data_IF_053173373594
#
_entry.id   IF_053173373594
#
_cell.length_a   1.000
_cell.length_b   1.000
_cell.length_c   1.000
_cell.angle_alpha   90.00
_cell.angle_beta   90.00
_cell.angle_gamma   90.00
#
_symmetry.space_group_name_H-M   'P 1'
#
loop_
_entity.id
_entity.type
_entity.pdbx_description
1 polymer ?
#
# COMPACT_ATOMS: atom_id res chain seq x y z
N UNK A 1 4.59 16.69 -13.27
CA UNK A 1 5.62 15.80 -14.06
C UNK A 1 5.00 14.49 -13.66
N UNK A 2 5.35 13.61 -14.68
CA UNK A 2 5.44 12.23 -15.06
C UNK A 2 6.02 11.33 -14.17
N UNK A 3 5.49 10.65 -12.78
CA UNK A 3 6.46 10.31 -11.82
C UNK A 3 7.07 9.07 -12.15
N UNK A 4 5.98 8.58 -13.02
CA UNK A 4 6.32 6.88 -13.54
C UNK A 4 6.55 7.28 -15.05
N UNK A 5 7.30 7.68 -15.85
CA UNK A 5 6.95 7.74 -17.19
C UNK A 5 5.77 7.28 -18.18
N UNK A 6 5.10 7.14 -17.76
CA UNK A 6 3.56 6.43 -18.32
C UNK A 6 3.83 6.74 -20.02
N UNK A 7 3.30 6.63 -20.80
CA UNK A 7 2.65 7.00 -22.22
C UNK A 7 1.43 7.78 -21.99
N UNK A 8 1.57 8.60 -23.25
CA UNK A 8 0.32 10.03 -23.30
C UNK A 8 -0.57 9.49 -23.17
N UNK A 9 -1.39 8.37 -24.00
CA UNK A 9 -2.48 7.75 -24.02
C UNK A 9 -2.78 7.61 -22.46
N UNK A 10 -2.10 7.55 -22.04
CA UNK A 10 -2.43 7.19 -20.05
C UNK A 10 -3.03 8.43 -19.37
N UNK A 11 -2.73 9.25 -19.77
CA UNK A 11 -3.33 10.73 -19.06
C UNK A 11 -4.51 10.57 -18.86
N UNK A 12 -4.91 11.15 -17.86
CA UNK A 12 -6.46 11.41 -17.54
C UNK A 12 -6.36 13.09 -16.85
N UNK A 13 -5.18 12.94 -15.64
CA UNK A 13 -5.22 14.62 -15.39
C UNK A 13 -6.36 15.08 -15.08
N UNK A 14 -7.41 14.48 -14.47
CA UNK A 14 -8.64 15.02 -13.50
C UNK A 14 -8.67 15.25 -12.27
N UNK A 15 -8.82 16.31 -11.87
CA UNK A 15 -9.46 16.71 -10.05
C UNK A 15 -10.49 15.66 -9.40
N UNK A 16 -10.08 15.02 -8.64
CA UNK A 16 -10.71 13.91 -8.03
C UNK A 16 -11.38 15.06 -6.07
N UNK A 17 -12.56 15.46 -6.61
CA UNK A 17 -13.16 16.44 -5.51
C UNK A 17 -13.37 15.37 -4.40
N UNK A 18 -13.03 15.98 -3.06
CA UNK A 18 -12.91 15.42 -1.54
C UNK A 18 -13.97 14.66 -1.62
N UNK A 19 -15.38 15.81 -2.09
CA UNK A 19 -16.69 15.64 -1.41
C UNK A 19 -17.47 14.63 -2.44
N UNK A 20 -16.19 13.85 -3.39
CA UNK A 20 -16.70 12.63 -4.27
C UNK A 20 -17.12 11.55 -2.81
N UNK A 21 -16.17 11.59 -1.73
CA UNK A 21 -15.97 10.65 -1.04
C UNK A 21 -17.02 10.95 0.31
N UNK A 22 -18.23 11.62 0.15
CA UNK A 22 -18.67 12.44 1.32
C UNK A 22 -19.92 11.24 2.00
N UNK A 23 -20.24 10.18 1.21
CA UNK A 23 -20.77 9.00 1.39
C UNK A 23 -20.36 8.31 1.97
N UNK A 24 -18.58 8.05 1.70
CA UNK A 24 -17.92 7.11 2.27
C UNK A 24 -17.60 7.27 3.86
N UNK A 25 -17.87 8.29 4.21
CA UNK A 25 -17.12 9.32 5.66
C UNK A 25 -17.84 9.81 6.49
N UNK A 26 -17.28 9.91 7.87
CA UNK A 26 -18.66 10.73 8.30
C UNK A 26 -17.63 12.17 8.71
N UNK A 27 -18.00 12.61 9.83
CA UNK A 27 -17.35 14.17 9.93
C UNK A 27 -16.13 13.92 10.45
N UNK A 28 -15.86 13.38 11.16
CA UNK A 28 -14.33 13.16 11.80
C UNK A 28 -13.38 13.12 10.62
N UNK A 29 -13.65 12.09 9.60
CA UNK A 29 -12.87 11.86 8.08
C UNK A 29 -12.69 12.79 7.64
N UNK A 30 -14.77 13.55 6.92
CA UNK A 30 -14.63 14.83 5.90
C UNK A 30 -13.88 15.82 6.67
N UNK A 31 -13.52 16.08 8.24
CA UNK A 31 -12.38 17.16 8.30
C UNK A 31 -11.37 17.10 8.22
N UNK A 32 -10.63 15.50 8.40
CA UNK A 32 -9.07 15.03 7.89
C UNK A 32 -9.03 15.08 6.73
N UNK A 33 -9.57 14.42 5.69
CA UNK A 33 -9.51 15.18 4.18
C UNK A 33 -9.27 16.57 4.30
N UNK A 34 -10.44 17.58 4.53
CA UNK A 34 -10.36 18.97 4.52
C UNK A 34 -8.95 19.76 4.86
N UNK A 35 -8.40 18.79 6.27
CA UNK A 35 -7.21 19.59 6.76
C UNK A 35 -5.54 19.17 6.43
N UNK A 36 -5.85 17.68 5.74
CA UNK A 36 -4.41 16.78 5.44
C UNK A 36 -4.21 17.41 3.97
N UNK A 37 -5.75 16.90 3.41
CA UNK A 37 -5.08 16.82 1.80
C UNK A 37 -5.21 18.27 1.15
N UNK A 38 -4.58 18.54 0.49
CA UNK A 38 -4.82 20.00 -0.07
C UNK A 38 -5.59 19.45 -1.26
N UNK A 39 -5.15 18.93 -2.70
CA UNK A 39 -5.61 18.25 -3.85
C UNK A 39 -5.15 16.75 -4.05
N UNK A 40 -6.40 15.86 -4.55
CA UNK A 40 -6.50 14.93 -5.48
C UNK A 40 -6.47 14.87 -6.59
N UNK A 41 -5.65 14.12 -7.85
CA UNK A 41 -5.55 14.28 -9.22
C UNK A 41 -5.92 12.94 -9.57
N UNK A 42 -6.53 12.52 -10.85
CA UNK A 42 -6.36 11.22 -11.07
C UNK A 42 -5.45 11.56 -12.50
N UNK A 43 -4.49 10.82 -12.68
CA UNK A 43 -3.33 11.26 -13.30
C UNK A 43 -3.26 10.77 -14.23
N UNK A 44 -3.47 9.57 -14.54
CA UNK A 44 -3.14 7.93 -15.20
C UNK A 44 -4.15 7.20 -15.08
N UNK A 45 -4.50 6.36 -16.14
CA UNK A 45 -5.43 5.06 -16.45
C UNK A 45 -4.43 4.21 -16.99
N UNK A 46 -4.29 2.96 -16.82
CA UNK A 46 -4.08 1.80 -17.22
C UNK A 46 -4.85 0.64 -17.33
N UNK A 47 -5.17 0.50 -18.69
CA UNK A 47 -6.16 -0.86 -19.09
C UNK A 47 -5.71 -1.36 -20.61
N UNK A 48 -6.76 -2.07 -21.08
CA UNK A 48 -6.37 -2.83 -22.17
C UNK A 48 -6.40 -1.40 -23.01
N UNK A 49 -7.00 -0.84 -23.49
CA UNK A 49 -7.28 0.21 -24.28
C UNK A 49 -6.17 1.66 -24.08
N UNK A 50 -5.58 1.97 -23.07
CA UNK A 50 -4.19 2.74 -22.63
C UNK A 50 -3.53 2.40 -22.80
N UNK A 51 -3.01 0.77 -22.95
CA UNK A 51 -1.59 0.47 -22.91
C UNK A 51 -1.54 -1.12 -23.52
N UNK A 52 -2.54 -1.39 -24.17
CA UNK A 52 -2.36 -2.54 -24.84
C UNK A 52 -1.71 -3.56 -24.83
N UNK A 53 -2.11 -3.94 -22.88
CA UNK A 53 -1.45 -4.89 -22.33
C UNK A 53 -3.31 -5.86 -22.02
N UNK A 54 -2.79 -7.20 -21.83
CA UNK A 54 -3.88 -8.24 -21.54
C UNK A 54 -4.17 -7.98 -20.14
N UNK A 55 -5.62 -8.47 -19.53
CA UNK A 55 -5.39 -8.52 -18.36
C UNK A 55 -6.59 -10.07 -17.95
N UNK A 56 -6.17 -10.62 -16.69
CA UNK A 56 -6.59 -11.76 -16.31
C UNK A 56 -7.53 -11.79 -15.37
N UNK A 57 -7.37 -10.89 -13.79
CA UNK A 57 -8.33 -10.18 -12.99
C UNK A 57 -8.07 -9.01 -12.64
N UNK A 58 -7.27 -8.00 -13.08
CA UNK A 58 -6.67 -6.81 -12.88
C UNK A 58 -7.22 -5.65 -14.09
N UNK A 59 -8.25 -5.68 -14.06
CA UNK A 59 -9.06 -5.14 -16.18
C UNK A 59 -8.42 -3.46 -15.68
N UNK A 60 -8.04 -2.54 -14.54
CA UNK A 60 -7.93 -1.64 -14.85
C UNK A 60 -6.70 -1.13 -13.45
N UNK A 61 -5.87 -0.45 -13.66
CA UNK A 61 -5.13 0.31 -12.47
C UNK A 61 -4.98 1.80 -12.71
N UNK A 62 -5.67 2.36 -11.69
CA UNK A 62 -6.22 4.25 -11.31
C UNK A 62 -4.51 4.70 -10.69
N UNK A 63 -4.11 6.00 -11.35
CA UNK A 63 -2.52 6.31 -10.90
C UNK A 63 -3.37 7.66 -9.77
N UNK A 64 -3.22 7.71 -8.83
CA UNK A 64 -4.14 9.37 -7.99
C UNK A 64 -2.63 9.54 -7.10
N UNK A 65 -2.45 10.99 -7.71
CA UNK A 65 -1.70 11.75 -6.93
C UNK A 65 -2.47 12.68 -5.62
N UNK A 66 -1.57 12.46 -4.68
CA UNK A 66 -2.66 13.07 -3.28
C UNK A 66 -1.68 13.80 -2.89
N UNK A 67 -1.62 15.17 -2.91
CA UNK A 67 -0.90 16.31 -2.51
C UNK A 67 -1.29 16.55 -1.01
N UNK A 68 -0.28 16.63 0.10
CA UNK A 68 -0.51 16.76 1.37
C UNK A 68 -0.62 18.11 1.47
N UNK A 69 -1.31 18.77 2.67
CA UNK A 69 -1.18 20.42 3.42
C UNK A 69 0.09 20.00 4.42
N UNK A 70 0.46 19.11 5.26
CA UNK A 70 1.58 18.87 5.93
C UNK A 70 1.95 17.45 6.03
N UNK A 71 3.06 17.33 6.14
CA UNK A 71 3.45 15.37 6.81
C UNK A 71 2.38 14.97 7.57
N UNK A 72 2.09 13.79 7.34
CA UNK A 72 0.56 13.02 8.04
C UNK A 72 0.84 11.86 8.01
N UNK A 73 0.17 11.33 8.85
CA UNK A 73 -0.49 9.91 7.92
C UNK A 73 -1.78 10.04 7.75
N UNK A 74 -2.03 9.67 6.58
CA UNK A 74 -3.30 9.33 5.80
C UNK A 74 -3.24 8.01 5.08
N UNK A 75 -3.35 6.94 5.95
CA UNK A 75 -3.91 5.82 5.46
C UNK A 75 -5.18 5.04 5.82
N UNK A 76 -5.62 6.13 6.54
CA UNK A 76 -7.03 5.88 6.87
C UNK A 76 -8.14 6.48 5.40
N UNK A 77 -7.13 7.50 4.86
CA UNK A 77 -7.75 8.59 4.29
C UNK A 77 -7.81 7.72 3.07
N UNK A 78 -6.59 7.07 2.44
CA UNK A 78 -6.21 5.90 1.49
C UNK A 78 -7.01 5.14 1.49
N UNK A 79 -7.63 4.49 2.74
CA UNK A 79 -8.10 3.35 2.80
C UNK A 79 -9.75 3.42 2.27
N UNK A 80 -9.95 4.61 2.64
CA UNK A 80 -11.56 5.14 2.38
C UNK A 80 -11.68 5.23 0.61
N UNK A 81 -10.92 5.73 -0.31
CA UNK A 81 -10.53 5.83 -1.38
C UNK A 81 -10.90 4.28 -2.05
N UNK A 82 -9.36 3.68 -1.41
CA UNK A 82 -9.62 2.43 -2.31
C UNK A 82 -10.85 1.88 -1.94
N UNK A 83 -11.73 1.87 -1.13
CA UNK A 83 -12.84 1.04 -1.07
C UNK A 83 -14.43 1.68 -1.88
N UNK A 84 -13.87 2.53 -2.20
CA UNK A 84 -14.80 3.78 -2.49
C UNK A 84 -14.97 3.33 -4.24
N UNK A 85 -13.99 3.13 -4.92
CA UNK A 85 -13.46 2.27 -6.10
C UNK A 85 -13.34 0.98 -6.67
N UNK A 86 -14.11 0.24 -7.83
CA UNK A 86 -13.61 -1.08 -7.55
C UNK A 86 -12.27 -1.41 -8.45
N UNK A 87 -11.83 -0.64 -8.69
CA UNK A 87 -10.43 -0.98 -9.88
C UNK A 87 -8.95 -0.38 -8.90
N UNK A 88 -8.31 -1.03 -9.21
CA UNK A 88 -6.95 -1.06 -8.31
C UNK A 88 -6.41 0.06 -8.61
N UNK A 89 -6.06 1.16 -7.36
CA UNK A 89 -5.17 2.25 -7.23
C UNK A 89 -3.78 2.31 -6.71
N UNK A 90 -2.96 3.13 -7.36
CA UNK A 90 -1.89 3.33 -7.07
C UNK A 90 -1.49 5.02 -6.49
N UNK A 91 -1.38 4.70 -4.98
CA UNK A 91 -1.42 6.39 -4.78
C UNK A 91 -0.24 6.90 -4.71
N UNK A 92 0.23 7.93 -4.84
CA UNK A 92 1.34 8.86 -5.22
C UNK A 92 0.94 9.83 -4.09
N UNK A 93 1.22 9.81 -2.59
CA UNK A 93 0.89 10.63 -2.19
C UNK A 93 2.52 11.74 -1.53
N UNK A 94 2.00 12.72 -1.33
CA UNK A 94 3.54 14.31 -1.82
C UNK A 94 2.91 15.05 -0.65
N UNK A 95 4.16 15.42 0.04
CA UNK A 95 4.49 16.70 0.84
C UNK A 95 5.82 17.07 0.49
N UNK A 96 6.06 18.59 -0.30
CA UNK A 96 6.91 19.17 -0.38
C UNK A 96 8.04 18.36 -1.79
N UNK A 97 9.03 17.96 -1.25
CA UNK A 97 10.07 17.15 -2.01
C UNK A 97 10.01 15.58 -1.35
N UNK A 98 8.77 14.96 -0.73
CA UNK A 98 9.27 13.83 -0.30
C UNK A 98 7.50 13.51 -0.67
N UNK A 99 7.63 11.93 -0.73
CA UNK A 99 6.51 11.26 -1.31
C UNK A 99 6.54 9.58 -0.50
N UNK A 100 5.62 8.89 -0.55
CA UNK A 100 5.33 7.59 -0.73
C UNK A 100 4.42 6.86 -1.57
N UNK A 101 4.03 5.95 -2.27
CA UNK A 101 3.64 4.92 -2.72
C UNK A 101 2.55 4.25 -1.61
N UNK A 102 1.86 4.18 -2.16
CA UNK A 102 0.85 3.43 -1.20
C UNK A 102 -0.30 2.02 -2.40
N UNK A 103 -0.62 1.40 -2.28
CA UNK A 103 -1.87 0.37 -2.78
C UNK A 103 -2.01 -0.81 -2.24
N UNK A 104 -3.02 -1.04 -2.63
CA UNK A 104 -4.11 -2.42 -2.05
C UNK A 104 -4.36 -3.35 -2.73
N UNK A 105 -3.87 -4.41 -2.67
CA UNK A 105 -5.06 -5.74 -3.03
C UNK A 105 -6.46 -5.91 -2.88
N UNK A 106 -7.35 -6.15 -3.49
CA UNK A 106 -8.33 -6.09 -3.42
C UNK A 106 -9.20 -6.88 -4.01
N UNK A 107 -10.17 -7.41 -3.70
CA UNK A 107 -11.50 -8.03 -4.85
C UNK A 107 -13.19 -7.12 -4.27
N UNK A 108 -13.66 -7.68 -5.19
CA UNK A 108 -15.02 -6.88 -5.20
C UNK A 108 -15.74 -7.74 -3.95
N UNK A 109 -16.72 -6.33 -3.19
CA UNK A 109 -17.35 -6.72 -1.96
C UNK A 109 -18.44 -7.67 -2.51
N UNK A 110 -18.81 -8.96 -1.23
CA UNK A 110 -19.38 -10.58 -1.85
C UNK A 110 -21.59 -10.09 -2.52
N UNK A 111 -21.20 -8.74 -1.97
CA UNK A 111 -23.18 -8.41 -2.09
C UNK A 111 -23.02 -7.13 -2.71
N UNK A 112 -22.04 -6.36 -3.28
CA UNK A 112 -21.83 -5.55 -3.88
C UNK A 112 -20.51 -4.77 -4.66
N UNK A 113 -20.79 -4.95 -5.94
CA UNK A 113 -19.70 -4.68 -7.21
C UNK A 113 -19.04 -3.52 -6.75
N UNK A 114 -20.00 -2.24 -6.45
CA UNK A 114 -19.41 -0.87 -6.51
C UNK A 114 -18.48 -0.59 -5.41
N UNK A 115 -17.93 -1.79 -4.23
CA UNK A 115 -17.78 -1.50 -3.34
C UNK A 115 -16.40 -2.51 -3.24
N UNK A 116 -14.76 -1.96 -2.84
CA UNK A 116 -14.17 -3.35 -2.68
C UNK A 116 -13.32 -3.60 -1.25
N UNK A 117 -13.45 -4.57 -0.62
CA UNK A 117 -12.93 -5.45 0.27
C UNK A 117 -11.07 -5.31 -0.31
N UNK A 118 -10.70 -4.73 0.92
CA UNK A 118 -9.21 -4.91 0.68
C UNK A 118 -8.63 -5.68 1.72
N UNK A 119 -7.60 -6.60 1.19
CA UNK A 119 -7.08 -7.94 1.57
C UNK A 119 -5.72 -7.36 2.25
N UNK A 120 -4.89 -6.48 1.44
CA UNK A 120 -3.69 -5.96 2.13
C UNK A 120 -3.38 -4.63 1.85
N UNK A 121 -2.79 -3.83 2.46
CA UNK A 121 -2.20 -2.52 1.80
C UNK A 121 -1.07 -2.49 1.87
N UNK A 122 -0.18 -2.34 0.98
CA UNK A 122 1.08 -1.73 0.32
C UNK A 122 1.42 -0.95 0.86
N UNK A 123 2.61 -0.18 1.24
CA UNK A 123 3.09 1.13 1.26
C UNK A 123 5.10 1.38 1.46
N UNK A 124 5.21 2.18 0.86
CA UNK A 124 6.15 2.56 1.26
C UNK A 124 6.72 3.41 2.69
N UNK A 125 7.73 3.27 2.72
CA UNK A 125 8.36 4.99 3.28
C UNK A 125 8.83 5.94 2.96
N UNK A 126 8.34 6.84 3.44
CA UNK A 126 8.94 8.63 2.72
C UNK A 126 10.15 8.40 1.80
N UNK A 127 9.96 8.94 0.78
CA UNK A 127 11.33 9.29 0.01
C UNK A 127 11.37 10.49 -0.41
N UNK A 128 12.71 10.61 -1.16
CA UNK A 128 12.70 11.93 -1.88
C UNK A 128 12.27 11.56 -3.34
N UNK A 129 11.61 12.97 -3.79
CA UNK A 129 11.50 13.04 -5.30
C UNK A 129 12.25 12.74 -6.11
N UNK A 130 13.79 13.19 -5.69
CA UNK A 130 14.73 13.39 -6.21
C UNK A 130 15.34 12.13 -7.00
N UNK A 131 15.14 10.97 -5.95
CA UNK A 131 15.52 9.50 -5.97
C UNK A 131 14.39 8.64 -5.95
N UNK A 132 13.35 8.97 -6.94
CA UNK A 132 12.54 7.33 -7.44
C UNK A 132 12.57 6.29 -7.84
N UNK A 133 12.60 5.41 -6.44
CA UNK A 133 12.86 3.65 -6.85
C UNK A 133 11.88 3.46 -7.58
N UNK A 134 10.89 3.94 -7.40
CA UNK A 134 9.73 2.80 -7.79
C UNK A 134 9.01 3.02 -9.48
N UNK A 135 8.99 1.97 -9.78
CA UNK A 135 8.85 2.20 -11.64
C UNK A 135 7.59 1.55 -11.59
N UNK A 136 6.67 1.53 -12.98
CA UNK A 136 5.59 0.73 -13.21
C UNK A 136 5.93 0.81 -14.85
N UNK A 137 6.57 -1.20 -14.73
CA UNK A 137 7.78 -1.59 -15.83
C UNK A 137 6.02 -2.21 -16.43
N UNK A 138 5.87 -2.11 -17.67
CA UNK A 138 4.79 -1.83 -18.69
C UNK A 138 5.23 -2.93 -19.38
N UNK A 139 5.00 -5.05 -18.66
CA UNK A 139 4.95 -5.86 -19.22
C UNK A 139 3.87 -7.12 -19.23
N UNK A 140 3.79 -7.58 -20.10
CA UNK A 140 3.45 -8.84 -20.18
C UNK A 140 1.55 -8.92 -20.02
N UNK A 141 1.03 -8.17 -19.37
CA UNK A 141 -0.18 -8.29 -18.65
C UNK A 141 -0.95 -6.57 -17.57
N UNK A 142 -1.50 -6.18 -17.16
CA UNK A 142 -1.82 -5.57 -15.95
C UNK A 142 -1.64 -6.27 -14.65
N UNK A 143 -1.90 -7.64 -15.06
CA UNK A 143 -1.65 -8.25 -13.56
C UNK A 143 0.17 -8.29 -13.03
N UNK A 144 0.79 -8.50 -13.74
CA UNK A 144 2.15 -8.67 -14.08
C UNK A 144 2.96 -7.17 -13.54
N UNK A 145 1.88 -5.95 -14.38
CA UNK A 145 2.47 -4.76 -14.04
C UNK A 145 2.36 -4.26 -12.15
N UNK A 146 1.02 -4.99 -11.73
CA UNK A 146 0.18 -4.54 -10.41
C UNK A 146 1.02 -5.43 -9.56
N UNK A 147 1.33 -6.80 -9.32
CA UNK A 147 2.50 -7.48 -8.91
C UNK A 147 3.72 -7.05 -8.75
N UNK A 148 4.12 -6.48 -9.65
CA UNK A 148 5.74 -6.04 -9.78
C UNK A 148 5.89 -5.03 -8.82
N UNK A 149 4.63 -4.01 -8.93
CA UNK A 149 4.67 -2.95 -8.05
C UNK A 149 4.58 -3.27 -6.48
N UNK A 150 3.57 -4.38 -5.97
CA UNK A 150 3.45 -4.83 -4.93
C UNK A 150 4.80 -5.55 -4.47
N UNK A 151 5.64 -6.09 -5.06
CA UNK A 151 7.02 -6.60 -4.98
C UNK A 151 8.12 -5.25 -4.41
N UNK A 152 8.31 -4.59 -5.36
CA UNK A 152 8.85 -3.25 -5.21
C UNK A 152 8.64 -2.33 -3.77
N UNK A 153 7.00 -2.29 -3.40
CA UNK A 153 6.75 -2.15 -2.18
C UNK A 153 7.11 -2.69 -0.63
N UNK A 154 7.65 -4.19 -1.30
CA UNK A 154 8.44 -4.97 -0.20
C UNK A 154 9.35 -4.96 0.07
N UNK A 155 10.33 -5.45 1.37
CA UNK A 155 11.64 -5.30 1.23
C UNK A 155 12.11 -6.91 0.67
N UNK A 156 11.05 -7.78 0.07
CA UNK A 156 11.48 -9.05 -0.23
C UNK A 156 11.52 -9.15 -1.72
N UNK A 157 12.25 -9.27 -2.46
CA UNK A 157 12.61 -9.43 -4.20
C UNK A 157 12.30 -10.59 -4.76
N UNK A 158 12.49 -11.48 -3.31
CA UNK A 158 12.54 -12.87 -4.17
C UNK A 158 11.09 -13.25 -4.57
N UNK A 159 10.11 -12.09 -4.17
CA UNK A 159 8.59 -12.31 -3.98
C UNK A 159 8.32 -12.08 -5.66
N UNK A 160 9.03 -11.70 -6.55
CA UNK A 160 8.65 -11.95 -7.82
C UNK A 160 8.11 -13.19 -8.24
N UNK A 161 8.78 -14.38 -8.22
CA UNK A 161 8.24 -15.74 -8.76
C UNK A 161 6.93 -16.47 -7.40
N UNK A 162 6.33 -15.03 -6.99
CA UNK A 162 5.34 -15.64 -6.25
C UNK A 162 4.00 -15.01 -6.70
N UNK A 163 2.90 -15.61 -6.51
CA UNK A 163 1.48 -15.30 -7.34
C UNK A 163 0.85 -14.09 -6.00
N UNK A 164 0.41 -13.18 -6.34
CA UNK A 164 -0.19 -12.01 -5.53
C UNK A 164 -0.52 -12.60 -4.33
N UNK A 165 -1.73 -13.81 -4.12
CA UNK A 165 -2.16 -13.93 -3.43
C UNK A 165 -1.24 -14.61 -1.75
N UNK A 166 -0.31 -15.27 -2.08
CA UNK A 166 0.70 -15.61 -1.61
C UNK A 166 1.66 -14.35 -0.99
N UNK A 167 1.90 -13.28 -1.74
CA UNK A 167 2.53 -12.47 -1.32
C UNK A 167 1.66 -11.28 -0.10
N UNK A 168 0.08 -11.39 -0.35
CA UNK A 168 -0.53 -10.63 0.32
C UNK A 168 -0.15 -11.37 1.49
N UNK A 169 -0.52 -13.14 1.87
CA UNK A 169 -0.36 -13.95 2.94
C UNK A 169 0.93 -13.30 3.89
N UNK A 170 1.96 -13.76 3.18
CA UNK A 170 3.88 -13.09 3.72
C UNK A 170 3.54 -11.92 4.36
N UNK A 171 3.20 -10.80 3.59
CA UNK A 171 2.92 -9.82 4.39
C UNK A 171 2.02 -9.37 5.43
N UNK A 172 0.96 -10.09 5.83
CA UNK A 172 -0.14 -9.91 6.70
C UNK A 172 0.80 -11.07 7.87
N UNK A 173 1.34 -12.03 7.39
CA UNK A 173 2.18 -12.70 8.78
C UNK A 173 3.54 -11.72 9.01
N UNK A 174 4.25 -11.11 8.23
CA UNK A 174 5.06 -9.82 8.77
C UNK A 174 4.32 -9.22 9.66
N UNK A 175 3.04 -8.73 9.54
CA UNK A 175 2.55 -7.37 10.26
C UNK A 175 2.01 -8.30 11.24
N UNK A 176 1.95 -9.24 11.87
CA UNK A 176 1.16 -9.88 12.14
C UNK A 176 2.59 -10.21 13.31
N UNK A 177 3.88 -10.51 13.20
CA UNK A 177 4.90 -10.81 14.05
C UNK A 177 5.43 -9.59 14.22
N UNK A 178 5.45 -8.50 13.61
CA UNK A 178 6.15 -7.45 13.96
C UNK A 178 5.36 -6.73 15.16
N UNK A 179 3.76 -7.05 15.14
CA UNK A 179 2.73 -6.26 16.35
C UNK A 179 2.99 -7.19 17.62
N UNK A 180 3.27 -8.51 17.36
CA UNK A 180 3.33 -9.55 18.55
C UNK A 180 4.94 -8.93 19.02
N UNK A 181 6.19 -9.26 18.30
CA UNK A 181 7.54 -7.93 18.84
C UNK A 181 7.57 -6.82 19.53
N UNK A 182 6.35 -6.00 18.97
CA UNK A 182 5.89 -4.68 19.60
C UNK A 182 5.42 -4.91 20.89
N UNK A 183 4.12 -5.82 21.06
CA UNK A 183 3.41 -5.87 22.52
C UNK A 183 5.04 -6.59 22.89
N UNK A 184 5.37 -7.80 22.85
CA UNK A 184 6.27 -8.40 23.66
C UNK A 184 7.40 -7.13 24.13
N UNK A 185 7.92 -6.43 23.23
CA UNK A 185 9.08 -5.71 23.68
C UNK A 185 8.27 -4.66 24.65
N UNK A 186 7.19 -4.02 24.71
CA UNK A 186 6.74 -2.94 25.49
C UNK A 186 6.53 -3.69 26.68
N UNK A 187 6.00 -5.23 27.19
CA UNK A 187 5.85 -5.99 28.21
C UNK A 187 7.14 -6.49 28.51
N UNK A 188 7.93 -6.59 28.37
CA UNK A 188 9.59 -6.50 28.87
C UNK A 188 9.94 -5.62 29.57
N UNK A 189 9.81 -4.16 28.60
CA UNK A 189 10.17 -2.78 29.61
C UNK A 189 9.39 -2.92 30.56
N UNK A 190 8.24 -3.10 30.99
CA UNK A 190 7.33 -2.60 31.72
C UNK A 190 7.68 -3.66 32.70
N UNK A 191 8.02 -4.90 32.55
CA UNK A 191 8.17 -5.74 33.77
C UNK A 191 9.62 -5.82 34.77
N UNK A 192 9.23 -5.62 35.77
CA UNK A 192 10.27 -5.57 37.19
C UNK A 192 10.65 -6.20 37.62
N UNK A 193 10.09 -7.55 37.66
CA UNK A 193 10.34 -9.11 38.30
C UNK A 193 11.36 -9.66 37.21
N UNK A 194 12.71 -10.00 37.29
CA UNK A 194 13.95 -10.42 36.28
C UNK A 194 13.17 -11.84 36.08
N UNK A 195 12.57 -12.90 36.78
CA UNK A 195 12.69 -14.04 36.29
C UNK A 195 11.09 -13.69 35.05
N UNK A 196 10.38 -13.14 34.72
CA UNK A 196 9.30 -12.73 34.25
C UNK A 196 10.28 -11.58 33.31
N UNK A 197 11.11 -11.41 33.30
CA UNK A 197 11.32 -10.71 31.97
C UNK A 197 12.27 -11.47 31.08
N UNK A 198 13.16 -12.48 32.00
CA UNK A 198 13.77 -13.73 30.83
C UNK A 198 12.56 -14.30 30.32
N UNK A 199 11.92 -15.05 30.26
CA UNK A 199 10.78 -15.34 29.74
C UNK A 199 10.13 -14.44 28.84
N UNK A 200 9.65 -13.06 28.92
CA UNK A 200 9.61 -12.82 28.24
C UNK A 200 10.50 -12.16 27.04
N UNK A 201 12.09 -12.07 27.24
CA UNK A 201 12.94 -11.78 26.57
C UNK A 201 13.20 -13.47 25.57
N UNK A 202 12.83 -14.34 26.22
CA UNK A 202 12.86 -15.53 24.94
C UNK A 202 11.91 -15.51 24.16
N UNK A 203 10.87 -15.43 24.74
CA UNK A 203 9.56 -15.27 23.24
C UNK A 203 10.18 -14.43 22.65
N UNK A 204 10.37 -12.82 23.12
CA UNK A 204 10.82 -11.91 22.34
C UNK A 204 11.92 -12.63 20.91
N UNK A 205 12.77 -13.13 21.56
CA UNK A 205 13.99 -13.62 20.22
C UNK A 205 13.58 -14.36 19.99
N UNK A 206 12.62 -15.47 19.75
CA UNK A 206 12.01 -16.69 19.40
C UNK A 206 11.05 -15.68 18.19
N UNK A 207 10.39 -14.67 18.18
CA UNK A 207 9.14 -14.25 17.38
C UNK A 207 10.09 -13.09 16.29
N UNK A 208 11.04 -12.90 16.99
CA UNK A 208 12.39 -11.82 15.96
C UNK A 208 13.28 -12.76 15.02
N UNK A 209 13.60 -13.90 15.46
CA UNK A 209 13.99 -15.55 14.56
C UNK A 209 12.92 -15.82 13.46
N UNK A 210 11.92 -16.10 14.08
CA UNK A 210 10.79 -16.08 12.87
C UNK A 210 10.24 -15.32 11.85
N UNK A 211 9.99 -13.55 12.50
CA UNK A 211 10.36 -12.67 11.34
C UNK A 211 11.54 -12.83 10.41
N UNK A 212 12.87 -12.72 11.13
CA UNK A 212 14.00 -13.09 10.17
C UNK A 212 13.88 -13.77 9.12
N UNK A 213 13.50 -15.11 9.25
CA UNK A 213 13.05 -16.10 8.80
C UNK A 213 12.36 -16.06 7.46
N UNK A 214 11.41 -15.18 8.11
CA UNK A 214 10.16 -14.72 6.92
C UNK A 214 10.19 -13.97 5.42
N UNK A 215 11.26 -12.90 6.49
CA UNK A 215 12.07 -11.89 5.58
C UNK A 215 13.56 -12.19 4.49
N UNK A 216 14.34 -12.83 5.27
CA UNK A 216 15.17 -13.19 5.00
C UNK A 216 14.91 -14.68 4.23
N UNK A 217 14.31 -15.25 3.10
CA UNK A 217 14.06 -16.81 2.26
C UNK A 217 15.51 -17.46 2.50
N UNK A 218 16.40 -17.33 3.72
CA UNK A 218 17.24 -18.05 3.87
C UNK A 218 16.66 -19.66 4.61
N UNK A 219 16.21 -20.25 3.15
CA UNK A 219 16.32 -22.00 3.04
C UNK A 219 17.44 -22.36 3.03
N UNK A 220 17.62 -22.59 4.79
CA UNK A 220 18.89 -23.33 5.11
C UNK A 220 18.97 -24.54 4.74
#
# INVERSE_FOLDING_TARGET
MNYFNLPSRTVVNRVVPKNAFDSYINTKQKKLFTDRIQRITWTHKLSTETINLGFNEIQEIQLFRVELKMKSDVSTLLEIINKSIPYNIVFWVEYKKEFYISTASKHPHPTNDDIAVIDWTFSSDWESIENNPFKLNLSESLDVVFKDLCVQLTDNPDLHDTGLTNIVVNQQEIHRLKNEIKKLSASVAKSKQFNRKVELNKKLNLKKKELHKLMSNDEG
#
